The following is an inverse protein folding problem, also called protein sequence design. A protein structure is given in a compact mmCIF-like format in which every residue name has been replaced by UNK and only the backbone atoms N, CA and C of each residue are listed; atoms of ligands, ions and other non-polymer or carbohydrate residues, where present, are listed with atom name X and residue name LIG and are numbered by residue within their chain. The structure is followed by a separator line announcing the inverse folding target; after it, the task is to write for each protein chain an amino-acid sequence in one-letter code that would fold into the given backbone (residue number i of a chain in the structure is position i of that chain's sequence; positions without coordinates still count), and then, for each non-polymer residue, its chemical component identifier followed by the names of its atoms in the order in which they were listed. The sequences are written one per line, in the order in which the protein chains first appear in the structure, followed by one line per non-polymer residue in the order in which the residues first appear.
data_IF_390396493464
#
_entry.id   IF_390396493464
#
_cell.length_a   1.000
_cell.length_b   1.000
_cell.length_c   1.000
_cell.angle_alpha   90.00
_cell.angle_beta   90.00
_cell.angle_gamma   90.00
#
_symmetry.space_group_name_H-M   'P 1'
#
loop_
_entity.id
_entity.type
_entity.pdbx_description
1 polymer ?
#
# COMPACT_ATOMS: atom_id res chain seq x y z
N UNK A 1 14.24 -15.73 -25.14
CA UNK A 1 13.13 -14.76 -25.05
C UNK A 1 13.37 -13.13 -24.33
N UNK A 2 13.56 -12.38 -24.72
CA UNK A 2 13.57 -11.08 -23.95
C UNK A 2 12.61 -10.56 -23.58
N UNK A 3 12.60 -10.41 -22.16
CA UNK A 3 11.36 -10.03 -21.63
C UNK A 3 11.26 -8.01 -21.78
N UNK A 4 9.86 -8.11 -22.44
CA UNK A 4 9.98 -6.19 -22.72
C UNK A 4 9.34 -5.38 -21.77
N UNK A 5 10.01 -4.59 -20.98
CA UNK A 5 9.49 -4.06 -20.40
C UNK A 5 8.62 -2.50 -21.05
N UNK A 6 7.70 -2.00 -20.55
CA UNK A 6 6.90 -1.13 -20.46
C UNK A 6 7.47 0.15 -19.46
N UNK A 7 8.71 1.05 -20.64
CA UNK A 7 9.18 1.86 -20.03
C UNK A 7 8.57 3.61 -19.93
N UNK A 8 7.36 3.29 -20.77
CA UNK A 8 6.44 4.57 -21.30
C UNK A 8 5.04 4.77 -20.07
N UNK A 9 5.25 4.17 -18.41
CA UNK A 9 4.82 4.27 -17.61
C UNK A 9 4.98 5.88 -17.30
N UNK A 10 3.12 6.83 -17.38
CA UNK A 10 3.42 7.96 -16.76
C UNK A 10 3.11 7.90 -15.46
N UNK A 11 3.86 8.07 -14.47
CA UNK A 11 3.30 8.56 -13.08
C UNK A 11 1.99 10.15 -13.13
N UNK A 12 1.11 9.82 -12.68
CA UNK A 12 -0.23 10.85 -11.79
C UNK A 12 -0.27 11.27 -10.49
N UNK A 13 1.31 11.88 -10.21
CA UNK A 13 1.11 12.01 -8.59
C UNK A 13 0.03 12.14 -7.95
N UNK A 14 -0.26 12.06 -7.18
CA UNK A 14 -1.58 12.62 -5.97
C UNK A 14 -2.40 12.53 -6.75
N UNK A 15 -3.03 11.65 -8.02
CA UNK A 15 -3.77 11.02 -8.27
C UNK A 15 -4.13 9.58 -7.87
N UNK A 16 -5.62 9.63 -7.72
CA UNK A 16 -5.77 8.26 -7.91
C UNK A 16 -6.08 7.54 -9.19
N UNK A 17 -5.58 6.14 -9.32
CA UNK A 17 -6.45 5.31 -10.69
C UNK A 17 -6.86 4.66 -10.17
N UNK A 18 -8.38 4.08 -10.53
CA UNK A 18 -8.98 2.47 -10.41
C UNK A 18 -8.81 1.96 -11.98
N UNK A 19 -7.70 1.10 -11.03
CA UNK A 19 -7.56 -0.56 -11.41
C UNK A 19 -8.82 -1.52 -11.75
N UNK A 20 -9.60 -2.00 -10.71
CA UNK A 20 -10.68 -2.42 -11.00
C UNK A 20 -11.77 -1.59 -10.36
N UNK A 21 -12.45 -2.64 -9.79
CA UNK A 21 -14.04 -2.07 -8.88
C UNK A 21 -13.41 -2.26 -7.77
N UNK A 22 -12.20 -2.95 -7.13
CA UNK A 22 -12.34 -3.14 -5.81
C UNK A 22 -10.79 -2.52 -5.59
N UNK A 23 -9.80 -2.13 -6.85
CA UNK A 23 -8.35 -1.69 -6.85
C UNK A 23 -8.11 -0.46 -7.01
N UNK A 24 -7.11 0.29 -6.58
CA UNK A 24 -7.00 1.49 -6.55
C UNK A 24 -5.85 1.82 -6.43
N UNK A 25 -4.94 2.93 -7.21
CA UNK A 25 -3.62 3.00 -7.21
C UNK A 25 -3.28 4.20 -7.02
N UNK A 26 -2.19 4.52 -6.15
CA UNK A 26 -1.79 5.94 -5.96
C UNK A 26 0.13 5.50 -5.72
N UNK A 27 0.35 6.71 -6.97
CA UNK A 27 2.07 6.95 -6.94
C UNK A 27 2.63 7.63 -6.50
N UNK A 28 3.44 6.97 -5.63
CA UNK A 28 4.01 8.23 -4.55
C UNK A 28 5.27 9.14 -5.62
N UNK A 29 5.82 10.34 -5.29
CA UNK A 29 6.34 10.98 -6.17
C UNK A 29 7.94 11.01 -5.55
N UNK A 30 8.58 9.82 -5.81
CA UNK A 30 9.75 9.48 -4.83
C UNK A 30 10.76 8.66 -5.97
N UNK A 31 10.60 9.05 -7.19
CA UNK A 31 11.54 8.43 -8.58
C UNK A 31 12.65 8.79 -8.13
N UNK A 32 13.20 7.12 -8.52
CA UNK A 32 15.05 6.75 -8.07
C UNK A 32 15.23 5.57 -8.96
N UNK A 33 16.29 4.77 -9.17
CA UNK A 33 16.78 4.22 -10.02
C UNK A 33 16.14 2.55 -8.84
N UNK A 34 15.70 2.66 -8.26
CA UNK A 34 14.88 1.42 -7.63
C UNK A 34 13.51 1.31 -7.43
N UNK A 35 13.04 3.02 -7.28
CA UNK A 35 11.36 3.40 -8.06
C UNK A 35 11.21 3.07 -8.69
N UNK A 36 11.95 3.38 -9.88
CA UNK A 36 11.55 3.65 -11.09
C UNK A 36 11.03 4.93 -11.50
N UNK A 37 9.86 5.06 -11.64
CA UNK A 37 8.90 6.57 -11.18
C UNK A 37 8.06 6.54 -10.30
N UNK A 38 8.27 5.67 -9.23
CA UNK A 38 7.80 5.95 -7.91
C UNK A 38 7.27 4.64 -7.03
N UNK A 39 6.82 4.48 -5.88
CA UNK A 39 6.83 3.38 -5.28
C UNK A 39 4.81 3.65 -5.61
N UNK A 40 4.73 2.33 -6.11
CA UNK A 40 2.96 2.40 -6.57
C UNK A 40 2.96 1.30 -4.78
N UNK A 41 0.99 2.42 -4.65
CA UNK A 41 0.59 2.53 -3.38
C UNK A 41 -0.74 1.53 -3.58
N UNK A 42 -1.42 0.68 -2.99
CA UNK A 42 -2.52 -0.06 -3.55
C UNK A 42 -3.84 -0.07 -2.60
N UNK A 43 -5.23 0.23 -2.96
CA UNK A 43 -5.92 0.49 -1.62
C UNK A 43 -6.83 -0.24 -2.15
N UNK A 44 -7.11 -1.41 -1.46
CA UNK A 44 -7.91 -3.15 -2.06
C UNK A 44 -9.27 -3.12 -0.79
N UNK A 45 -10.49 -3.42 -1.37
CA UNK A 45 -11.57 -3.74 -0.80
C UNK A 45 -12.56 -2.17 -0.76
N UNK A 46 -14.21 -2.10 -0.29
CA UNK A 46 -14.76 -1.50 -0.73
C UNK A 46 -15.40 -1.42 1.22
N UNK A 47 -15.73 -0.22 1.74
CA UNK A 47 -15.97 0.20 3.12
C UNK A 47 -14.66 -0.35 4.28
N UNK A 48 -14.16 -1.57 4.58
CA UNK A 48 -13.18 -1.91 4.84
C UNK A 48 -12.04 -2.04 4.39
N UNK A 49 -11.22 -0.84 3.98
CA UNK A 49 -10.21 -1.06 2.79
C UNK A 49 -8.95 -1.51 3.50
N UNK A 50 -8.07 -2.48 2.53
CA UNK A 50 -6.59 -2.74 3.21
C UNK A 50 -5.50 -1.61 2.31
N UNK A 51 -4.76 -1.03 2.99
CA UNK A 51 -3.43 0.11 2.17
C UNK A 51 -2.62 -1.27 1.95
N UNK A 52 -1.73 -1.10 0.68
CA UNK A 52 -0.41 -2.37 1.18
C UNK A 52 0.51 -1.14 0.46
N UNK A 53 1.56 -1.31 1.57
CA UNK A 53 2.75 -0.51 1.17
C UNK A 53 2.65 0.79 1.34
N UNK A 54 2.38 1.14 2.38
CA UNK A 54 1.97 2.97 2.25
C UNK A 54 3.47 3.59 1.79
N UNK A 55 3.91 3.65 1.54
CA UNK A 55 4.90 4.24 0.55
C UNK A 55 6.06 5.07 1.47
N UNK A 56 6.65 6.05 0.77
CA UNK A 56 7.30 7.15 1.55
C UNK A 56 6.37 7.78 2.42
N UNK A 57 6.93 8.48 3.54
CA UNK A 57 6.83 9.46 4.79
C UNK A 57 6.70 10.24 3.89
N UNK A 58 5.85 10.98 2.64
CA UNK A 58 5.91 12.59 2.47
C UNK A 58 4.04 12.72 2.56
N UNK A 59 4.32 13.65 3.28
CA UNK A 59 3.02 14.12 3.79
C UNK A 59 1.68 14.30 2.12
N UNK A 60 2.25 14.81 0.77
CA UNK A 60 1.35 15.18 0.38
C UNK A 60 0.75 13.61 -0.50
N UNK A 61 1.85 12.78 -0.41
CA UNK A 61 1.51 11.27 -0.74
C UNK A 61 0.47 10.65 0.02
N UNK A 62 0.49 10.65 1.53
CA UNK A 62 -0.19 10.23 1.90
C UNK A 62 -1.80 10.92 2.20
N UNK A 63 -1.49 12.34 2.36
CA UNK A 63 -2.96 12.83 1.79
C UNK A 63 -3.70 12.52 0.40
N UNK A 64 -2.97 12.14 -0.35
CA UNK A 64 -3.57 11.66 -1.65
C UNK A 64 -3.77 10.09 -1.45
N UNK A 65 -3.68 9.17 -0.77
CA UNK A 65 -4.01 8.11 -0.17
C UNK A 65 -5.17 7.87 0.80
N UNK A 66 -5.08 9.10 1.26
CA UNK A 66 -6.29 9.03 2.32
C UNK A 66 -7.65 9.35 1.46
N UNK A 67 -7.07 10.84 0.61
CA UNK A 67 -8.26 11.34 -0.23
C UNK A 67 -9.10 10.69 -1.11
N UNK A 68 -8.01 9.58 -1.59
CA UNK A 68 -8.36 7.85 -2.87
C UNK A 68 -9.77 7.32 -2.10
N UNK A 69 -9.92 7.63 -0.65
CA UNK A 69 -10.88 6.86 0.29
C UNK A 69 -12.15 7.46 0.01
N UNK A 70 -13.49 7.06 -0.48
CA UNK A 70 -14.76 7.25 -0.86
C UNK A 70 -15.80 7.32 0.40
N UNK A 71 -16.74 7.78 -0.07
CA UNK A 71 -17.33 8.20 1.29
C UNK A 71 -18.21 6.61 2.63
N UNK A 72 -18.04 6.77 3.02
CA UNK A 72 -18.14 5.08 4.33
C UNK A 72 -16.73 4.54 4.46
N UNK A 73 -15.68 4.84 3.65
CA UNK A 73 -14.49 3.87 3.86
C UNK A 73 -13.66 4.08 4.63
N UNK A 74 -13.04 2.96 5.19
CA UNK A 74 -11.56 3.77 6.19
C UNK A 74 -10.87 2.33 5.67
N UNK A 75 -9.37 2.86 5.94
CA UNK A 75 -8.43 1.98 6.38
C UNK A 75 -8.36 1.56 7.59
N UNK A 76 -8.59 -0.09 7.64
CA UNK A 76 -8.94 -0.59 8.76
C UNK A 76 -7.54 -1.70 8.39
N UNK A 77 -6.54 -1.99 7.44
CA UNK A 77 -5.44 -3.28 7.34
C UNK A 77 -4.67 -2.17 6.85
N UNK A 78 -3.34 -2.21 7.12
CA UNK A 78 -2.25 -1.56 6.45
C UNK A 78 -1.13 -2.72 6.46
N UNK A 79 -0.79 -3.92 4.99
CA UNK A 79 0.02 -4.59 4.79
C UNK A 79 1.32 -3.81 4.40
N UNK A 80 2.22 -4.92 4.42
CA UNK A 80 3.37 -4.44 4.09
C UNK A 80 4.46 -6.08 3.56
N UNK A 81 4.70 -5.72 2.24
CA UNK A 81 5.32 -6.68 1.23
C UNK A 81 6.11 -7.12 1.67
N UNK A 82 7.19 -5.91 2.22
CA UNK A 82 8.57 -6.13 2.34
C UNK A 82 9.14 -4.71 3.30
N UNK A 83 10.37 -4.68 3.90
CA UNK A 83 11.10 -4.16 5.02
C UNK A 83 12.05 -2.66 3.82
N UNK A 84 11.79 -2.65 2.82
CA UNK A 84 12.33 -1.58 1.98
C UNK A 84 11.79 -0.07 2.61
N UNK A 85 12.59 0.75 2.99
CA UNK A 85 11.87 1.78 3.39
C UNK A 85 11.65 3.00 2.29
N UNK A 86 11.24 2.74 1.10
CA UNK A 86 10.16 3.17 -0.15
C UNK A 86 8.75 2.47 0.12
N UNK A 87 8.45 1.44 0.57
CA UNK A 87 7.36 0.93 0.76
C UNK A 87 6.75 0.93 2.64
N UNK A 88 7.64 1.14 3.62
CA UNK A 88 7.10 1.24 4.88
C UNK A 88 7.66 2.60 5.83
N UNK A 89 8.59 3.56 4.81
CA UNK A 89 8.45 5.16 5.78
C UNK A 89 7.61 5.55 6.21
N UNK A 90 5.89 5.43 5.45
CA UNK A 90 5.06 6.07 5.88
C UNK A 90 4.32 5.19 6.51
N UNK A 91 4.54 4.01 7.30
CA UNK A 91 3.58 3.27 7.39
C UNK A 91 3.19 3.63 9.08
N UNK A 92 3.67 4.23 10.13
CA UNK A 92 3.64 4.68 11.32
C UNK A 92 2.56 6.44 11.07
N UNK A 93 3.02 6.95 10.06
CA UNK A 93 2.10 7.65 9.99
C UNK A 93 0.20 7.66 9.33
N UNK A 94 0.53 6.54 8.48
CA UNK A 94 -0.63 5.69 8.19
C UNK A 94 -1.54 5.22 9.16
N UNK A 95 -0.20 4.36 10.00
CA UNK A 95 -1.32 4.04 11.19
C UNK A 95 -1.95 5.54 12.20
N UNK A 96 -1.10 6.09 12.49
CA UNK A 96 -2.14 7.39 13.06
C UNK A 96 -3.34 8.21 12.53
N UNK A 97 -3.36 7.83 11.21
CA UNK A 97 -4.39 8.37 10.63
C UNK A 97 -5.45 7.79 10.63
N UNK A 98 -5.16 6.63 10.60
CA UNK A 98 -5.65 5.04 10.26
C UNK A 98 -6.72 4.79 11.46
N UNK A 99 -5.43 4.61 12.30
CA UNK A 99 -5.78 3.45 13.64
C UNK A 99 -5.79 2.14 12.84
N UNK A 100 -5.44 1.80 12.20
CA UNK A 100 -5.36 0.25 11.28
C UNK A 100 -4.42 -0.62 11.67
N UNK A 101 -4.28 -1.93 12.53
CA UNK A 101 -3.46 -2.60 12.64
C UNK A 101 -2.50 -2.77 11.42
N UNK A 102 -1.15 -3.27 11.82
CA UNK A 102 -0.51 -3.54 10.58
C UNK A 102 0.15 -4.87 10.55
N UNK A 103 0.06 -5.57 9.55
CA UNK A 103 0.44 -6.92 9.07
C UNK A 103 1.77 -6.92 7.72
N UNK A 104 2.52 -7.96 8.25
CA UNK A 104 3.77 -8.21 7.52
C UNK A 104 3.87 -9.85 7.68
N UNK A 105 5.04 -10.26 6.66
CA UNK A 105 5.34 -11.92 6.97
C UNK A 105 6.63 -12.16 7.34
N UNK A 106 6.41 -12.87 8.29
CA UNK A 106 7.86 -13.13 9.18
C UNK A 106 8.64 -12.72 9.97
N UNK A 107 9.75 -12.80 10.32
CA UNK A 107 10.08 -11.67 11.21
C UNK A 107 10.54 -10.41 10.81
N UNK A 108 10.50 -9.47 11.13
CA UNK A 108 10.75 -7.78 10.75
C UNK A 108 11.76 -7.13 11.47
N UNK A 109 12.43 -6.27 10.67
CA UNK A 109 13.45 -5.23 11.50
C UNK A 109 12.42 -4.44 12.46
N UNK A 110 13.09 -3.62 12.65
CA UNK A 110 13.37 -2.45 13.48
C UNK A 110 12.37 -1.30 13.26
N UNK A 111 12.19 -1.24 11.90
CA UNK A 111 11.46 -0.07 10.97
C UNK A 111 9.85 -0.87 11.00
N UNK A 112 9.71 -1.81 10.74
CA UNK A 112 8.33 -1.87 10.73
C UNK A 112 8.09 -3.22 11.81
N UNK A 113 7.18 -2.74 12.86
CA UNK A 113 6.64 -3.84 13.77
C UNK A 113 4.88 -4.27 13.52
N UNK A 114 4.71 -5.19 12.68
CA UNK A 114 3.52 -5.34 12.38
C UNK A 114 2.82 -5.74 13.98
N UNK A 115 1.68 -5.30 13.69
CA UNK A 115 1.19 -5.67 14.79
C UNK A 115 1.04 -7.22 15.11
N UNK A 116 0.75 -7.83 13.64
CA UNK A 116 0.39 -9.61 13.82
C UNK A 116 1.30 -9.64 12.59
N UNK A 117 1.72 -10.86 12.75
CA UNK A 117 2.57 -12.03 11.45
C UNK A 117 1.44 -12.06 10.79
N UNK A 118 1.65 -11.99 9.24
CA UNK A 118 0.30 -12.20 8.50
C UNK A 118 0.64 -13.78 8.26
N UNK A 119 1.51 -15.31 8.78
CA UNK A 119 1.25 -16.66 8.76
C UNK A 119 0.53 -17.07 10.20
N UNK A 120 0.32 -15.64 11.06
CA UNK A 120 0.05 -16.66 12.23
C UNK A 120 -1.49 -15.93 12.53
N UNK A 121 -1.72 -14.78 12.32
CA UNK A 121 -3.14 -13.98 12.65
C UNK A 121 -4.11 -13.77 11.06
N UNK A 122 -4.00 -14.11 9.90
CA UNK A 122 -4.91 -14.27 8.65
C UNK A 122 -4.16 -15.73 8.43
N UNK A 123 -5.86 -16.47 8.23
CA UNK A 123 -6.11 -17.48 7.73
C UNK A 123 -5.84 -16.86 5.98
N UNK A 124 -4.85 -17.51 5.24
CA UNK A 124 -4.49 -17.10 3.63
C UNK A 124 -5.96 -17.29 2.80
N UNK A 125 -6.76 -18.04 3.47
CA UNK A 125 -8.29 -17.70 2.49
C UNK A 125 -9.07 -16.19 2.96
N UNK A 126 -8.90 -15.78 3.85
CA UNK A 126 -9.51 -14.55 3.94
C UNK A 126 -8.82 -13.48 3.72
N UNK A 127 -7.47 -13.55 3.11
CA UNK A 127 -6.83 -12.23 2.65
C UNK A 127 -7.20 -12.43 1.28
N UNK A 128 -6.64 -13.42 0.36
CA UNK A 128 -7.72 -14.28 -0.85
C UNK A 128 -8.82 -13.47 -1.42
N UNK A 129 -9.48 -13.51 -0.14
CA UNK A 129 -10.94 -13.26 -0.54
C UNK A 129 -10.70 -11.81 -0.71
N UNK A 130 -10.20 -10.86 0.02
CA UNK A 130 -10.29 -9.60 -0.12
C UNK A 130 -9.03 -8.86 -1.26
N UNK A 131 -8.30 -9.92 -1.86
CA UNK A 131 -7.19 -10.12 -3.36
C UNK A 131 -7.56 -10.74 -4.39
N UNK A 132 -9.01 -11.58 -4.15
CA UNK A 132 -9.44 -12.60 -5.15
C UNK A 132 -10.47 -10.66 -6.23
N UNK A 133 -9.93 -10.51 -6.93
CA UNK A 133 -10.42 -9.74 -7.86
C UNK A 133 -11.08 -10.65 -9.37
#
# INVERSE_FOLDING_TARGET
MAVSFNTNFVPRYGEVTRLSPRVRRVVANNPNPFTFTGTGVYLVGTGEVALIDPGPSLDEHLDAVFDALEDGEAITHILVTHTHTDHTAGVAKAVQRSGAATYGYGRHGAVVAPDLDLVESLRFDQYLSLIHI
#
